data_IF_641503787659
#
_entry.id   IF_641503787659
#
_cell.length_a   1.000
_cell.length_b   1.000
_cell.length_c   1.000
_cell.angle_alpha   90.00
_cell.angle_beta   90.00
_cell.angle_gamma   90.00
#
_symmetry.space_group_name_H-M   'P 1'
#
loop_
_entity.id
_entity.type
_entity.pdbx_description
1 polymer ?
#
# COMPACT_ATOMS: atom_id res chain seq x y z
N UNK A 1 -14.67 26.51 7.73
CA UNK A 1 -15.92 25.41 8.38
C UNK A 1 -14.74 23.65 7.86
N UNK A 2 -14.20 23.33 8.89
CA UNK A 2 -13.85 22.09 8.14
C UNK A 2 -14.72 21.37 7.97
N UNK A 3 -13.95 21.10 6.22
CA UNK A 3 -15.07 20.17 5.25
C UNK A 3 -15.45 19.31 6.05
N UNK A 4 -17.09 19.44 5.41
CA UNK A 4 -17.69 18.09 6.21
C UNK A 4 -17.08 16.91 5.47
N UNK A 5 -16.84 15.71 6.68
CA UNK A 5 -15.71 14.76 6.17
C UNK A 5 -17.05 14.18 5.44
N UNK A 6 -17.10 13.13 4.46
CA UNK A 6 -18.31 12.32 3.80
C UNK A 6 -18.45 11.61 5.02
N UNK A 7 -19.57 11.12 5.05
CA UNK A 7 -20.18 10.11 6.14
C UNK A 7 -19.23 8.66 6.24
N UNK A 8 -19.11 8.02 6.63
CA UNK A 8 -18.51 6.55 6.30
C UNK A 8 -19.00 5.77 5.64
N UNK A 9 -18.18 4.63 4.87
CA UNK A 9 -19.10 3.59 3.62
C UNK A 9 -19.94 2.99 5.21
N UNK A 10 -20.49 2.30 4.21
CA UNK A 10 -21.07 1.02 5.05
C UNK A 10 -20.34 -0.21 5.37
N UNK A 11 -19.61 -0.55 4.83
CA UNK A 11 -18.85 -1.52 4.81
C UNK A 11 -17.11 -1.25 4.68
N UNK A 12 -16.47 -1.13 5.25
CA UNK A 12 -15.39 -0.86 6.01
C UNK A 12 -14.56 -2.31 7.06
N UNK A 13 -13.57 -2.40 6.61
CA UNK A 13 -12.64 -3.26 7.75
C UNK A 13 -11.94 -2.75 8.91
N UNK A 14 -11.37 -1.53 8.86
CA UNK A 14 -10.42 -0.51 9.45
C UNK A 14 -10.15 1.01 8.74
N UNK A 15 -9.86 1.50 9.43
CA UNK A 15 -9.83 2.79 9.11
C UNK A 15 -8.30 3.60 9.11
N UNK A 16 -7.71 4.06 8.44
CA UNK A 16 -6.44 5.06 8.94
C UNK A 16 -6.67 6.23 8.86
N UNK A 17 -5.61 7.28 9.63
CA UNK A 17 -5.63 8.52 9.66
C UNK A 17 -4.36 9.03 9.17
N UNK A 18 -3.64 9.34 8.08
CA UNK A 18 -2.53 10.14 7.55
C UNK A 18 -2.30 11.16 7.88
N UNK A 19 -1.27 11.76 8.35
CA UNK A 19 -1.37 13.51 7.81
C UNK A 19 -0.45 13.46 6.46
N UNK A 20 -1.32 14.42 5.43
CA UNK A 20 -0.72 14.32 4.24
C UNK A 20 -1.21 15.83 3.94
N UNK A 21 0.07 16.49 3.51
CA UNK A 21 0.20 18.10 3.36
C UNK A 21 -0.30 18.65 4.57
N UNK A 22 -0.07 17.83 5.76
CA UNK A 22 -0.23 18.88 7.02
C UNK A 22 -2.08 18.37 7.40
N UNK A 23 -2.84 17.71 6.50
CA UNK A 23 -3.95 17.46 7.22
C UNK A 23 -3.97 16.09 7.85
N UNK A 24 -4.92 15.83 8.46
CA UNK A 24 -5.26 14.71 9.27
C UNK A 24 -6.47 13.99 8.12
N UNK A 25 -6.38 12.74 6.94
CA UNK A 25 -7.42 12.53 6.25
C UNK A 25 -8.09 11.16 6.50
N UNK A 26 -9.25 10.53 6.59
CA UNK A 26 -10.01 9.52 7.13
C UNK A 26 -9.48 9.45 5.62
N UNK A 27 -9.09 7.23 5.72
CA UNK A 27 -9.51 6.52 4.80
C UNK A 27 -9.85 5.33 5.52
N UNK A 28 -10.82 4.52 4.96
CA UNK A 28 -11.69 3.45 5.13
C UNK A 28 -11.49 2.64 4.26
N UNK A 29 -10.60 1.53 4.64
CA UNK A 29 -10.21 0.22 3.91
C UNK A 29 -11.26 -0.62 4.00
N UNK A 30 -11.08 -1.40 2.92
CA UNK A 30 -12.06 -2.82 3.11
C UNK A 30 -11.19 -3.77 1.98
N UNK A 31 -10.56 -4.68 2.78
CA UNK A 31 -9.71 -5.75 2.11
C UNK A 31 -10.19 -6.76 1.84
N UNK A 32 -9.53 -7.15 0.53
CA UNK A 32 -10.12 -7.75 -0.48
C UNK A 32 -9.72 -9.60 0.09
N UNK A 33 -11.17 -10.45 0.05
CA UNK A 33 -11.27 -11.37 0.85
C UNK A 33 -10.17 -12.30 0.89
N UNK A 34 -9.94 -13.26 1.71
CA UNK A 34 -8.40 -14.38 1.36
C UNK A 34 -7.60 -13.12 1.59
N UNK A 35 -7.36 -11.85 1.35
CA UNK A 35 -6.14 -10.97 1.37
C UNK A 35 -4.62 -11.94 2.55
N UNK A 36 -4.93 -11.95 3.86
CA UNK A 36 -4.22 -12.20 4.88
C UNK A 36 -3.86 -13.29 5.07
N UNK A 37 -4.46 -14.73 4.49
CA UNK A 37 -4.20 -15.78 4.22
C UNK A 37 -3.44 -16.01 2.97
N UNK A 38 -3.63 -15.38 2.12
CA UNK A 38 -2.46 -15.42 0.95
C UNK A 38 -1.38 -14.65 0.82
N UNK A 39 -0.77 -13.36 1.97
CA UNK A 39 0.07 -12.94 2.26
C UNK A 39 1.12 -14.24 3.17
N UNK A 40 0.37 -14.45 4.00
CA UNK A 40 0.67 -15.50 4.87
C UNK A 40 1.16 -16.63 4.41
N UNK A 41 0.43 -17.49 3.29
CA UNK A 41 0.93 -18.61 2.06
C UNK A 41 2.54 -17.71 1.63
N UNK A 42 2.27 -16.89 1.05
CA UNK A 42 3.01 -16.02 -0.11
C UNK A 42 4.91 -16.31 0.43
N UNK A 43 4.85 -15.64 2.38
CA UNK A 43 5.95 -15.68 2.98
C UNK A 43 7.05 -16.73 3.11
N UNK A 44 6.15 -17.63 2.58
CA UNK A 44 7.33 -18.88 2.79
C UNK A 44 7.80 -19.22 1.77
N UNK A 45 7.91 -18.64 0.51
CA UNK A 45 7.77 -18.98 -1.05
C UNK A 45 8.26 -17.96 -1.98
N UNK A 46 8.35 -16.91 -1.13
CA UNK A 46 8.71 -15.50 -2.48
C UNK A 46 8.91 -14.37 -1.08
N UNK A 47 9.95 -13.63 -1.50
CA UNK A 47 10.11 -12.11 -1.11
C UNK A 47 9.11 -11.28 -1.49
N UNK A 48 8.20 -10.78 -0.73
CA UNK A 48 6.75 -9.66 -0.86
C UNK A 48 7.54 -7.93 -0.58
N UNK A 49 6.88 -7.67 -1.72
CA UNK A 49 7.65 -6.25 -2.40
C UNK A 49 5.86 -5.79 -2.42
N UNK A 50 5.94 -4.58 -1.50
CA UNK A 50 4.37 -4.27 -1.77
C UNK A 50 4.79 -2.59 -2.78
N UNK A 51 4.66 -2.83 -3.90
CA UNK A 51 4.88 -1.49 -5.15
C UNK A 51 3.48 -0.71 -5.10
N UNK A 52 3.34 0.43 -4.73
CA UNK A 52 2.39 1.18 -4.85
C UNK A 52 2.67 2.43 -5.88
N UNK A 53 1.31 3.45 -5.88
CA UNK A 53 1.86 4.75 -6.82
C UNK A 53 1.06 5.65 -5.70
N UNK A 54 0.66 4.84 -4.30
CA UNK A 54 -0.01 5.54 -3.01
C UNK A 54 1.27 6.90 -2.51
N UNK A 55 1.22 7.74 -1.98
CA UNK A 55 1.68 8.48 -0.90
C UNK A 55 2.07 7.36 0.26
N UNK A 56 3.66 7.73 0.91
CA UNK A 56 3.88 7.11 1.66
C UNK A 56 3.33 6.75 2.98
N UNK A 57 3.14 8.33 3.85
CA UNK A 57 2.26 8.47 4.68
C UNK A 57 1.07 7.79 4.78
N UNK A 58 0.00 7.18 3.46
CA UNK A 58 -1.30 6.82 3.52
C UNK A 58 -0.82 5.14 3.45
N UNK A 59 0.57 5.20 2.42
CA UNK A 59 0.49 3.30 1.97
C UNK A 59 0.89 2.74 3.43
N UNK A 60 1.55 3.28 4.08
CA UNK A 60 2.24 2.72 5.12
C UNK A 60 1.51 2.89 6.16
N UNK A 61 0.59 3.56 6.85
CA UNK A 61 -0.47 3.24 7.54
C UNK A 61 -1.57 2.07 7.09
N UNK A 62 -1.66 2.22 6.06
CA UNK A 62 -2.24 1.08 5.43
C UNK A 62 -2.23 -0.35 5.43
N UNK A 63 -0.46 -0.35 4.96
CA UNK A 63 0.14 -1.52 5.22
C UNK A 63 0.50 -2.14 6.84
N UNK A 64 0.68 -0.91 7.93
CA UNK A 64 1.07 -1.22 9.17
C UNK A 64 -0.25 -2.12 9.80
N UNK A 65 -1.70 -1.95 9.43
CA UNK A 65 -2.77 -2.08 9.48
C UNK A 65 -3.13 -3.46 8.88
N UNK A 66 -2.56 -3.71 7.39
CA UNK A 66 -2.91 -4.89 6.99
C UNK A 66 -2.05 -5.89 7.50
N UNK A 67 -0.58 -5.80 7.82
CA UNK A 67 0.28 -6.47 7.87
C UNK A 67 0.76 -7.09 9.05
N UNK A 68 -0.32 -7.92 10.37
CA UNK A 68 -0.01 -7.83 11.69
C UNK A 68 1.06 -9.19 11.70
N UNK A 69 1.29 -9.85 10.55
CA UNK A 69 2.32 -10.83 10.74
C UNK A 69 4.03 -10.16 10.24
N UNK A 70 4.22 -9.02 9.93
CA UNK A 70 5.02 -8.75 8.82
C UNK A 70 5.63 -9.76 8.40
N UNK A 71 4.87 -10.16 7.17
CA UNK A 71 5.41 -10.75 6.18
C UNK A 71 6.03 -9.78 4.76
N UNK A 72 5.63 -8.54 5.13
CA UNK A 72 6.04 -7.84 3.63
C UNK A 72 7.15 -7.47 3.77
N UNK A 73 8.31 -8.22 3.12
CA UNK A 73 9.63 -7.59 3.23
C UNK A 73 10.29 -6.62 2.67
N UNK A 74 9.62 -5.79 1.82
CA UNK A 74 9.99 -4.42 0.95
C UNK A 74 8.73 -3.23 0.75
N UNK A 75 8.60 -2.09 0.89
CA UNK A 75 7.59 -1.65 0.94
C UNK A 75 8.06 0.11 -0.70
N UNK A 76 7.66 0.19 -1.40
CA UNK A 76 7.82 1.32 -2.80
C UNK A 76 6.79 2.09 -2.98
N UNK A 77 6.78 3.22 -2.53
CA UNK A 77 5.85 4.12 -2.65
C UNK A 77 6.27 4.78 -3.53
N UNK A 78 4.85 5.96 -3.87
CA UNK A 78 5.02 6.66 -5.15
C UNK A 78 6.36 7.87 -5.90
N UNK A 79 7.21 7.84 -4.46
CA UNK A 79 8.54 8.43 -5.08
C UNK A 79 9.48 7.37 -5.59
N UNK A 80 8.93 6.04 -5.68
CA UNK A 80 9.65 4.85 -6.13
C UNK A 80 9.54 4.69 -7.51
N UNK A 81 8.37 5.37 -7.74
CA UNK A 81 7.58 5.05 -9.52
C UNK A 81 8.84 6.21 -10.62
N UNK A 82 8.32 5.61 -11.70
CA UNK A 82 9.26 6.37 -12.60
C UNK A 82 8.06 7.12 -13.19
N UNK A 83 7.91 8.55 -13.46
CA UNK A 83 7.41 9.21 -14.25
C UNK A 83 7.66 9.71 -15.21
N UNK A 84 6.42 8.91 -16.17
CA UNK A 84 6.41 9.16 -17.61
C UNK A 84 5.46 9.31 -18.22
N UNK A 85 5.34 10.57 -19.22
CA UNK A 85 3.96 11.31 -19.45
C UNK A 85 2.45 11.38 -18.46
N UNK A 86 3.11 11.98 -17.41
CA UNK A 86 2.10 11.90 -16.30
C UNK A 86 1.75 10.41 -15.60
N UNK A 87 2.41 9.67 -15.66
CA UNK A 87 1.60 8.06 -15.21
C UNK A 87 2.90 8.04 -14.23
N UNK A 88 2.56 7.03 -13.46
CA UNK A 88 3.52 6.76 -12.16
C UNK A 88 3.64 4.84 -12.74
N UNK A 89 4.71 4.60 -13.43
CA UNK A 89 5.17 3.57 -13.72
C UNK A 89 6.13 3.10 -12.76
N UNK A 90 5.49 1.89 -12.25
CA UNK A 90 6.52 0.77 -11.56
C UNK A 90 7.64 0.31 -12.26
N UNK A 91 8.65 0.63 -12.60
CA UNK A 91 9.85 -0.29 -13.05
C UNK A 91 10.51 -1.22 -12.65
N UNK A 92 10.31 -2.26 -12.83
CA UNK A 92 10.71 -3.44 -12.16
C UNK A 92 12.29 -3.88 -12.52
N UNK A 93 13.17 -3.09 -13.27
CA UNK A 93 14.23 -3.28 -13.50
C UNK A 93 14.94 -2.38 -12.53
N UNK A 94 14.76 -2.04 -11.61
CA UNK A 94 15.07 -0.48 -10.60
C UNK A 94 15.00 -1.44 -9.43
N UNK A 95 14.18 -2.57 -9.26
CA UNK A 95 14.12 -3.14 -8.15
C UNK A 95 15.41 -4.38 -7.30
N UNK A 96 16.00 -4.29 -8.20
CA UNK A 96 17.64 -5.24 -7.93
C UNK A 96 17.64 -6.50 -7.73
N UNK A 97 16.79 -7.10 -8.47
CA UNK A 97 16.61 -8.63 -8.48
C UNK A 97 16.65 -8.72 -9.75
N UNK A 98 16.69 -10.48 -10.01
CA UNK A 98 16.65 -10.79 -11.55
C UNK A 98 15.27 -11.12 -11.95
N UNK A 99 15.07 -10.12 -12.96
CA UNK A 99 13.82 -10.25 -13.39
C UNK A 99 12.78 -11.27 -13.99
N UNK A 100 14.06 -12.45 -14.13
CA UNK A 100 13.19 -14.17 -14.73
C UNK A 100 12.70 -14.37 -13.13
N UNK A 101 13.04 -13.65 -11.64
CA UNK A 101 12.48 -14.55 -10.29
C UNK A 101 11.75 -13.48 -10.07
N UNK A 102 11.06 -12.33 -10.76
CA UNK A 102 9.75 -11.37 -9.90
C UNK A 102 8.79 -11.49 -10.90
N UNK A 103 7.61 -11.99 -10.28
CA UNK A 103 5.94 -11.82 -10.66
C UNK A 103 5.26 -11.23 -10.28
#
# INVERSE_FOLDING_TARGET
ALPISDPPPEKFDFIVRPQIDGEIMNFYVLKRPGVDELLEFLSGKFEIVIFTAGLEEYASAVLDELDKNRVINHRLFRDSCREMDGKFVKDLSQVGRDLWKVV
#
